data_IF_649328157137
#
_entry.id   IF_649328157137
#
_cell.length_a   1.000
_cell.length_b   1.000
_cell.length_c   1.000
_cell.angle_alpha   90.00
_cell.angle_beta   90.00
_cell.angle_gamma   90.00
#
_symmetry.space_group_name_H-M   'P 1'
#
loop_
_entity.id
_entity.type
_entity.pdbx_description
1 polymer ?
#
# COMPACT_ATOMS: atom_id res chain seq x y z
N UNK A 1 -6.66 4.24 19.71
CA UNK A 1 -6.91 2.55 19.96
C UNK A 1 -4.90 2.25 19.26
N UNK A 2 -4.75 1.06 20.33
CA UNK A 2 -3.38 0.74 19.70
C UNK A 2 -3.53 -0.14 18.68
N UNK A 3 -2.42 -0.33 17.57
CA UNK A 3 -2.54 -1.53 17.00
C UNK A 3 -1.30 -2.19 16.57
N UNK A 4 -0.58 -2.66 16.37
CA UNK A 4 0.27 -3.44 16.05
C UNK A 4 0.57 -3.18 14.43
N UNK A 5 1.28 -2.60 13.63
CA UNK A 5 1.54 -2.44 12.41
C UNK A 5 2.98 -3.50 12.26
N UNK A 6 2.82 -4.38 11.07
CA UNK A 6 4.08 -4.56 10.26
C UNK A 6 3.98 -4.89 9.30
N UNK A 7 5.29 -4.20 8.23
CA UNK A 7 5.75 -4.08 7.13
C UNK A 7 6.83 -5.10 6.96
N UNK A 8 6.06 -5.99 5.88
CA UNK A 8 7.19 -6.93 5.08
C UNK A 8 7.68 -6.50 4.34
N UNK A 9 8.88 -6.16 3.91
CA UNK A 9 9.93 -5.72 2.96
C UNK A 9 10.63 -6.75 2.29
N UNK A 10 11.26 -6.58 1.48
CA UNK A 10 12.50 -7.52 0.64
C UNK A 10 13.58 -7.86 1.84
N UNK A 11 14.08 -6.65 2.63
CA UNK A 11 15.45 -6.62 2.99
C UNK A 11 15.09 -6.92 4.56
N UNK A 12 13.66 -6.75 5.44
CA UNK A 12 13.29 -6.52 6.44
C UNK A 12 12.02 -6.61 6.79
N UNK A 13 11.48 -7.34 7.87
CA UNK A 13 10.26 -7.30 8.32
C UNK A 13 10.25 -6.08 9.35
N UNK A 14 9.15 -5.15 9.68
CA UNK A 14 9.76 -4.17 10.67
C UNK A 14 8.08 -3.99 11.65
N UNK A 15 8.11 -3.76 12.49
CA UNK A 15 6.74 -3.58 13.13
C UNK A 15 7.64 -2.32 14.26
N UNK A 16 6.09 -1.76 14.94
CA UNK A 16 5.68 -0.62 16.14
C UNK A 16 4.24 -0.94 16.20
N UNK A 17 3.90 -0.09 17.26
CA UNK A 17 2.63 0.17 17.86
C UNK A 17 2.57 1.42 17.21
N UNK A 18 1.24 1.09 17.10
CA UNK A 18 0.77 2.70 16.24
C UNK A 18 -0.34 3.09 16.76
N UNK A 19 -1.03 4.25 17.35
CA UNK A 19 -2.01 4.79 17.52
C UNK A 19 -2.51 5.40 16.39
N UNK A 20 -4.41 4.79 16.32
CA UNK A 20 -4.59 4.95 15.53
C UNK A 20 -5.12 5.93 14.96
N UNK A 21 -5.48 7.13 15.88
CA UNK A 21 -6.09 8.37 15.98
C UNK A 21 -5.24 9.28 15.33
N UNK A 22 -3.85 9.12 16.09
CA UNK A 22 -2.93 10.32 15.56
C UNK A 22 -1.88 9.85 14.55
N UNK A 23 -1.82 8.93 14.54
CA UNK A 23 -1.10 7.61 13.23
C UNK A 23 0.42 7.72 13.62
N UNK A 24 0.71 8.18 14.95
CA UNK A 24 1.81 7.78 15.21
C UNK A 24 2.01 6.64 15.84
N UNK A 25 3.78 6.57 15.71
CA UNK A 25 4.32 5.51 16.47
C UNK A 25 4.84 5.34 18.11
N UNK A 26 4.04 4.84 18.34
CA UNK A 26 3.55 5.01 20.33
C UNK A 26 5.27 4.04 21.15
N UNK A 27 5.88 3.00 20.01
CA UNK A 27 6.77 2.09 20.63
C UNK A 27 8.20 2.55 19.34
N UNK A 28 9.52 1.98 20.10
CA UNK A 28 10.65 1.64 18.75
C UNK A 28 10.08 1.00 17.68
N UNK A 29 10.54 1.03 16.58
CA UNK A 29 10.60 0.44 15.69
C UNK A 29 11.66 -0.60 15.50
N UNK A 30 10.97 -1.88 15.77
CA UNK A 30 11.48 -3.51 16.04
C UNK A 30 11.86 -4.07 14.34
N UNK A 31 12.98 -4.13 14.14
CA UNK A 31 13.18 -4.66 12.82
C UNK A 31 14.44 -6.23 12.58
N UNK A 32 13.53 -7.13 11.85
CA UNK A 32 14.48 -8.38 12.21
C UNK A 32 14.55 -8.41 10.21
N UNK A 33 15.56 -9.15 9.91
CA UNK A 33 15.87 -9.20 8.41
C UNK A 33 14.92 -10.69 7.76
N UNK A 34 14.82 -10.19 6.32
CA UNK A 34 14.25 -10.85 5.57
C UNK A 34 14.23 -12.17 5.44
N UNK A 35 13.84 -13.58 5.62
CA UNK A 35 15.13 -14.20 5.45
C UNK A 35 15.03 -14.75 3.81
N UNK A 36 15.96 -15.35 3.73
CA UNK A 36 16.70 -15.41 1.90
C UNK A 36 15.63 -16.59 1.29
N UNK A 37 15.40 -16.30 0.52
CA UNK A 37 14.01 -17.13 -0.12
C UNK A 37 12.67 -16.09 -0.12
N UNK A 38 12.52 -15.59 0.74
CA UNK A 38 11.42 -15.05 1.72
C UNK A 38 10.41 -15.93 1.52
N UNK A 39 10.27 -17.69 1.89
CA UNK A 39 8.94 -18.79 1.86
C UNK A 39 8.06 -18.22 2.68
N UNK A 40 6.62 -18.81 2.51
CA UNK A 40 5.37 -18.19 3.44
C UNK A 40 6.05 -18.45 5.19
N UNK A 41 6.12 -19.79 5.30
CA UNK A 41 6.60 -20.21 6.73
C UNK A 41 7.92 -19.84 6.83
N UNK A 42 8.86 -18.97 6.84
CA UNK A 42 10.12 -18.42 7.05
C UNK A 42 9.85 -16.96 7.51
N UNK A 43 8.83 -16.80 6.42
CA UNK A 43 8.34 -15.14 7.04
C UNK A 43 7.41 -15.06 8.04
N UNK A 44 6.16 -16.07 8.27
CA UNK A 44 5.61 -15.99 9.07
C UNK A 44 6.36 -16.31 10.19
N UNK A 45 7.09 -17.54 10.38
CA UNK A 45 7.84 -17.21 11.57
C UNK A 45 8.69 -16.14 12.32
N UNK A 46 9.16 -14.75 11.51
CA UNK A 46 9.95 -13.56 11.41
C UNK A 46 8.21 -12.70 12.12
N UNK A 47 7.39 -12.86 11.62
CA UNK A 47 6.25 -12.12 11.58
C UNK A 47 6.05 -12.45 13.68
N UNK A 48 5.63 -13.67 13.41
CA UNK A 48 5.54 -14.52 14.98
C UNK A 48 6.56 -13.78 15.96
N UNK A 49 8.03 -13.47 15.75
CA UNK A 49 9.15 -13.16 16.25
C UNK A 49 8.58 -11.34 16.96
N UNK A 50 8.27 -11.12 15.59
CA UNK A 50 7.70 -9.39 15.91
C UNK A 50 6.85 -9.33 16.35
N UNK A 51 5.58 -10.12 16.53
CA UNK A 51 4.43 -10.10 17.51
C UNK A 51 4.97 -10.54 18.84
N UNK A 52 5.57 -11.63 19.00
CA UNK A 52 6.07 -11.85 20.60
C UNK A 52 7.37 -10.69 20.97
N UNK A 53 8.26 -9.79 20.60
CA UNK A 53 8.63 -8.85 21.07
C UNK A 53 8.10 -7.53 21.59
N UNK A 54 6.63 -7.69 20.70
CA UNK A 54 5.92 -6.45 21.96
C UNK A 54 4.91 -7.48 22.71
N UNK A 55 5.02 -8.50 22.74
CA UNK A 55 4.09 -9.02 24.08
C UNK A 55 2.62 -8.86 23.42
N UNK A 56 2.37 -9.00 21.98
CA UNK A 56 1.22 -8.14 21.98
C UNK A 56 -0.16 -9.45 21.79
N UNK A 57 -1.25 -8.97 21.84
CA UNK A 57 -2.33 -9.84 21.65
C UNK A 57 -3.61 -9.62 21.00
N UNK A 58 -3.73 -7.96 20.46
CA UNK A 58 -4.68 -7.80 19.77
C UNK A 58 -4.15 -7.46 18.26
N UNK A 59 -5.12 -6.89 17.67
CA UNK A 59 -5.28 -6.39 15.92
C UNK A 59 -3.79 -6.59 15.17
N UNK A 60 -3.16 -7.10 14.22
CA UNK A 60 -2.42 -6.74 13.36
C UNK A 60 -2.57 -6.40 12.31
N UNK A 61 -1.70 -5.42 11.27
CA UNK A 61 -1.98 -5.09 10.42
C UNK A 61 -0.36 -5.54 9.71
N UNK A 62 -0.43 -6.32 8.44
CA UNK A 62 0.57 -6.62 8.04
C UNK A 62 0.57 -6.26 6.38
N UNK A 63 1.72 -5.25 5.59
CA UNK A 63 2.08 -4.84 4.75
C UNK A 63 2.64 -6.28 3.91
N UNK A 64 1.83 -6.49 2.63
CA UNK A 64 2.94 -7.28 1.84
C UNK A 64 3.01 -7.23 0.61
N UNK A 65 4.55 -7.58 -0.24
CA UNK A 65 4.30 -6.53 -1.41
C UNK A 65 4.37 -8.00 -2.58
N UNK A 66 2.70 -7.92 -2.55
CA UNK A 66 2.03 -8.81 -3.84
C UNK A 66 0.48 -7.93 -3.74
N UNK A 67 -0.38 -8.66 -4.74
CA UNK A 67 -1.47 -8.26 -4.83
C UNK A 67 -2.29 -9.23 -4.08
N UNK A 68 -2.99 -8.58 -3.28
CA UNK A 68 -3.79 -8.79 -1.75
C UNK A 68 -4.91 -9.34 -1.89
N UNK A 69 -6.22 -10.06 -1.96
CA UNK A 69 -7.01 -10.30 -2.15
C UNK A 69 -7.68 -11.26 -1.28
N UNK A 70 -8.75 -10.74 -0.47
CA UNK A 70 -9.54 -11.78 0.57
C UNK A 70 -8.51 -12.27 1.60
N UNK A 71 -6.99 -12.03 1.83
CA UNK A 71 -5.87 -12.19 2.82
C UNK A 71 -4.85 -13.43 1.86
N UNK A 72 -5.54 -13.98 0.64
CA UNK A 72 -4.38 -14.32 -0.23
C UNK A 72 -3.96 -13.49 -1.28
N UNK A 73 -2.52 -14.21 -1.33
CA UNK A 73 -1.52 -13.20 -1.94
C UNK A 73 -1.61 -14.22 -3.89
N UNK A 74 -1.47 -12.95 -4.62
CA UNK A 74 -1.78 -13.49 -6.18
C UNK A 74 -1.05 -12.95 -6.97
N UNK A 75 -0.08 -12.62 -6.50
CA UNK A 75 1.81 -12.15 -7.02
C UNK A 75 2.83 -12.33 -6.07
N UNK A 76 3.95 -12.21 -6.65
CA UNK A 76 5.25 -12.44 -6.16
C UNK A 76 6.29 -12.22 -6.84
N UNK A 77 6.32 -10.38 -6.20
CA UNK A 77 7.36 -9.89 -7.19
C UNK A 77 8.74 -9.94 -6.47
N UNK A 78 8.98 -9.84 -5.40
CA UNK A 78 9.99 -9.99 -4.31
C UNK A 78 10.30 -10.72 -3.39
N UNK A 79 9.70 -12.00 -3.32
CA UNK A 79 9.13 -12.96 -2.81
C UNK A 79 9.45 -14.68 -3.50
N UNK A 80 9.49 -15.25 -2.66
CA UNK A 80 8.98 -16.39 -3.32
C UNK A 80 7.73 -16.88 -4.02
N UNK A 81 8.04 -17.32 -4.88
CA UNK A 81 7.04 -17.78 -6.05
C UNK A 81 5.96 -18.92 -5.58
N UNK A 82 6.05 -19.41 -3.88
CA UNK A 82 5.18 -20.37 -3.38
C UNK A 82 4.26 -19.41 -2.67
N UNK A 83 4.27 -18.09 -2.67
CA UNK A 83 3.62 -17.24 -2.10
C UNK A 83 2.16 -17.00 -3.34
N UNK A 84 2.14 -17.38 -4.30
CA UNK A 84 1.08 -17.26 -5.55
C UNK A 84 -0.13 -18.45 -5.00
N UNK A 85 -1.19 -18.08 -4.42
CA UNK A 85 -2.33 -18.84 -3.70
C UNK A 85 -2.21 -18.86 -2.36
N UNK A 86 -1.47 -18.55 -1.79
CA UNK A 86 -1.07 -18.78 -0.45
C UNK A 86 -1.74 -17.59 0.26
N UNK A 87 -2.43 -18.14 1.41
CA UNK A 87 -3.86 -17.42 2.65
C UNK A 87 -2.51 -17.18 3.52
N UNK A 88 -1.92 -15.88 3.17
CA UNK A 88 -0.84 -15.16 3.72
C UNK A 88 -1.74 -14.73 5.28
N UNK A 89 -3.24 -14.15 4.97
CA UNK A 89 -3.97 -13.90 6.06
C UNK A 89 -3.69 -15.05 7.38
N UNK A 90 -4.52 -16.02 7.06
CA UNK A 90 -4.67 -17.29 7.82
C UNK A 90 -3.16 -17.69 8.08
N UNK A 91 -2.65 -18.10 7.64
CA UNK A 91 -0.69 -18.14 8.06
C UNK A 91 -0.11 -17.33 9.29
N UNK A 92 -0.50 -16.09 9.09
CA UNK A 92 -0.17 -15.24 9.90
C UNK A 92 -0.58 -15.52 11.02
N UNK A 93 -2.26 -15.24 10.82
CA UNK A 93 -2.84 -15.41 11.78
C UNK A 93 -2.82 -16.86 13.24
N UNK A 94 -2.63 -18.03 12.21
CA UNK A 94 -2.28 -19.20 13.08
C UNK A 94 -0.88 -19.36 13.33
N UNK A 95 0.33 -18.51 13.11
CA UNK A 95 1.24 -18.58 13.79
C UNK A 95 1.31 -17.52 14.69
N UNK A 96 0.69 -16.32 15.02
CA UNK A 96 0.81 -15.28 15.45
C UNK A 96 -0.13 -15.57 16.85
N UNK A 97 -1.46 -15.98 16.16
CA UNK A 97 -2.78 -16.42 17.91
C UNK A 97 -3.19 -14.68 17.98
N UNK A 98 -2.90 -14.20 16.76
CA UNK A 98 -3.70 -12.57 16.88
C UNK A 98 -4.55 -12.28 15.50
N UNK A 99 -5.79 -11.19 15.67
CA UNK A 99 -6.36 -10.90 14.32
C UNK A 99 -5.49 -10.56 13.41
N UNK A 100 -5.15 -11.09 12.03
CA UNK A 100 -4.34 -10.34 11.28
C UNK A 100 -5.09 -9.66 9.53
N UNK A 101 -4.87 -9.09 9.56
CA UNK A 101 -5.08 -8.22 8.14
C UNK A 101 -3.67 -8.16 6.99
N UNK A 102 -4.04 -8.60 6.09
CA UNK A 102 -2.77 -8.12 5.38
C UNK A 102 -3.01 -7.58 4.05
N UNK A 103 -2.36 -6.65 3.77
CA UNK A 103 -2.63 -5.70 3.01
C UNK A 103 -1.42 -5.01 1.83
N UNK A 104 -1.88 -5.32 0.69
CA UNK A 104 -0.32 -4.47 -0.73
C UNK A 104 -0.04 -3.71 0.35
N UNK A 105 1.62 -3.18 -0.07
CA UNK A 105 2.70 -2.44 0.05
C UNK A 105 2.77 -1.36 0.09
N UNK A 106 2.04 -1.11 -1.35
CA UNK A 106 1.98 0.46 -2.00
C UNK A 106 0.38 0.85 -1.29
N UNK A 107 -0.33 0.06 -1.28
CA UNK A 107 -1.71 0.42 -0.83
C UNK A 107 -2.03 0.95 0.81
N UNK A 108 -1.35 0.42 1.48
CA UNK A 108 -0.96 0.56 3.09
C UNK A 108 -0.25 2.32 3.01
N UNK A 109 0.79 2.39 2.20
CA UNK A 109 1.42 3.48 2.14
C UNK A 109 0.59 4.51 1.61
N UNK A 110 0.07 4.60 0.66
CA UNK A 110 -1.11 5.11 0.37
C UNK A 110 -2.61 5.79 1.64
N UNK A 111 -2.97 4.63 2.20
CA UNK A 111 -3.62 4.57 3.07
C UNK A 111 -3.35 6.26 3.93
N UNK A 112 -1.84 5.70 4.47
CA UNK A 112 -1.03 6.57 5.91
C UNK A 112 -1.35 7.71 5.27
N UNK A 113 -0.84 8.07 3.70
CA UNK A 113 -1.18 9.16 3.32
C UNK A 113 -1.82 9.87 3.30
N UNK A 114 -3.31 9.65 2.85
CA UNK A 114 -4.51 9.74 2.87
C UNK A 114 -5.10 10.16 3.88
N UNK A 115 -4.68 9.49 5.13
CA UNK A 115 -5.82 9.78 6.37
C UNK A 115 -4.73 10.42 7.42
N UNK A 116 -3.27 10.58 7.37
CA UNK A 116 -2.36 11.50 8.27
C UNK A 116 -1.42 12.03 7.50
N UNK A 117 -1.29 12.10 5.96
CA UNK A 117 -0.10 12.98 5.34
C UNK A 117 -0.29 13.81 4.14
N UNK A 118 0.17 13.46 3.03
CA UNK A 118 0.20 14.74 2.19
C UNK A 118 -0.94 14.62 1.51
N UNK A 119 -1.93 13.60 1.30
CA UNK A 119 -3.32 13.16 0.89
C UNK A 119 -5.01 13.71 2.19
N UNK A 120 -4.16 13.90 3.37
CA UNK A 120 -5.04 14.26 3.73
C UNK A 120 -6.14 15.39 3.59
N UNK A 121 -7.19 15.21 4.23
CA UNK A 121 -8.71 16.19 3.45
C UNK A 121 -8.72 16.76 1.87
N UNK A 122 -7.64 15.71 0.76
CA UNK A 122 -7.96 16.23 -0.20
C UNK A 122 -9.20 15.17 -0.51
N UNK A 123 -9.95 16.24 -1.95
CA UNK A 123 -11.30 15.40 -2.29
C UNK A 123 -10.56 14.82 -3.84
N UNK A 124 -11.62 14.05 -4.52
CA UNK A 124 -11.09 13.50 -5.56
C UNK A 124 -10.31 12.55 -5.84
N UNK A 125 -9.75 12.54 -7.10
CA UNK A 125 -8.78 11.14 -7.35
C UNK A 125 -7.84 11.52 -7.02
N UNK A 126 -6.72 10.51 -6.30
CA UNK A 126 -5.87 10.64 -5.88
C UNK A 126 -4.86 9.69 -6.20
N UNK A 127 -3.47 9.65 -7.07
CA UNK A 127 -2.63 8.42 -7.28
C UNK A 127 -1.95 8.22 -6.33
N UNK A 128 -1.58 7.68 -5.61
CA UNK A 128 -0.12 7.78 -4.59
C UNK A 128 1.15 7.01 -6.13
N UNK A 129 1.98 6.84 -5.72
CA UNK A 129 3.22 6.33 -6.60
C UNK A 129 4.42 6.24 -5.55
N UNK A 130 5.03 5.09 -5.35
CA UNK A 130 6.29 4.58 -4.55
C UNK A 130 7.26 4.46 -5.61
N UNK A 131 8.27 5.25 -5.62
CA UNK A 131 9.19 5.07 -6.93
C UNK A 131 10.58 4.57 -6.03
N UNK A 132 10.90 3.39 -6.24
CA UNK A 132 12.14 2.49 -5.79
C UNK A 132 12.73 1.35 -6.64
N UNK A 133 12.52 0.08 -6.24
CA UNK A 133 12.98 -1.45 -7.02
C UNK A 133 11.91 -1.34 -7.98
N UNK A 134 11.02 -1.23 -7.80
CA UNK A 134 9.72 -1.43 -9.03
C UNK A 134 8.69 0.46 -8.80
N UNK A 135 7.81 0.17 -9.26
CA UNK A 135 6.69 1.23 -8.93
C UNK A 135 5.60 0.84 -8.16
N UNK A 136 5.81 1.30 -6.94
CA UNK A 136 3.81 0.51 -6.66
C UNK A 136 2.83 1.74 -6.69
N UNK A 137 2.19 1.44 -6.67
CA UNK A 137 0.68 2.68 -6.81
C UNK A 137 -0.38 2.13 -5.91
N UNK A 138 -0.88 3.52 -5.71
CA UNK A 138 -2.22 3.15 -4.73
C UNK A 138 -3.27 4.38 -5.40
N UNK A 139 -4.64 3.92 -5.60
CA UNK A 139 -5.55 5.05 -6.44
C UNK A 139 -6.54 5.04 -4.87
N UNK A 140 -6.83 6.19 -4.96
CA UNK A 140 -8.32 6.65 -4.40
C UNK A 140 -9.04 7.56 -4.55
N UNK A 141 -10.27 7.35 -4.63
CA UNK A 141 -11.55 8.25 -4.55
C UNK A 141 -12.17 8.60 -3.52
N UNK A 142 -12.17 9.94 -3.55
CA UNK A 142 -12.90 10.57 -2.02
C UNK A 142 -12.37 9.96 -0.90
N UNK A 143 -11.16 9.35 -0.98
CA UNK A 143 -10.31 9.08 0.67
C UNK A 143 -10.33 7.44 0.67
N UNK A 144 -11.50 7.08 -0.42
CA UNK A 144 -11.74 5.75 -0.34
C UNK A 144 -10.61 5.08 -1.85
N UNK A 145 -9.36 3.73 -0.88
CA UNK A 145 -8.87 3.18 -1.61
C UNK A 145 -9.27 2.02 -2.64
N UNK A 146 -8.70 2.14 -3.97
CA UNK A 146 -9.20 0.99 -4.74
C UNK A 146 -7.84 0.21 -5.06
N UNK A 147 -8.42 -1.09 -4.09
CA UNK A 147 -6.95 -2.03 -3.87
C UNK A 147 -6.48 -2.98 -5.79
N UNK A 148 -5.09 -3.08 -4.51
CA UNK A 148 -4.57 -3.60 -5.52
C UNK A 148 -4.01 -3.05 -7.08
N UNK A 149 -3.90 -2.01 -6.94
CA UNK A 149 -3.71 -1.21 -8.82
C UNK A 149 -2.38 -1.25 -8.89
N UNK A 150 -2.03 -1.66 -10.12
CA UNK A 150 -0.43 -2.04 -10.54
C UNK A 150 0.05 -1.16 -11.56
N UNK A 151 -0.25 0.04 -11.83
CA UNK A 151 -0.10 1.01 -12.42
C UNK A 151 1.29 1.18 -13.06
N UNK A 152 2.05 0.92 -12.05
CA UNK A 152 3.88 0.75 -12.63
C UNK A 152 3.62 -0.28 -13.71
N UNK A 153 3.13 -1.58 -13.98
CA UNK A 153 2.86 -2.37 -15.11
C UNK A 153 2.46 -1.74 -16.63
N UNK A 154 1.90 -0.90 -16.41
CA UNK A 154 1.32 0.37 -17.56
C UNK A 154 2.31 0.04 -18.89
N UNK A 155 2.11 -0.51 -20.11
CA UNK A 155 2.82 -0.38 -21.47
C UNK A 155 3.21 0.84 -21.44
N UNK A 156 4.70 1.16 -21.75
CA UNK A 156 5.47 2.77 -22.22
C UNK A 156 6.46 2.44 -22.79
N UNK A 157 6.28 2.59 -24.25
CA UNK A 157 7.32 2.64 -25.27
C UNK A 157 7.42 1.15 -25.26
N UNK A 158 6.66 -0.34 -25.64
CA UNK A 158 6.49 -1.36 -25.53
C UNK A 158 7.47 -2.02 -24.33
N UNK A 159 7.49 -1.62 -23.02
CA UNK A 159 7.32 -2.35 -22.59
C UNK A 159 7.04 -1.83 -20.68
N UNK A 160 7.56 -2.75 -19.59
CA UNK A 160 6.66 -1.92 -18.24
C UNK A 160 7.18 -0.50 -18.05
N UNK A 161 6.04 0.08 -17.30
CA UNK A 161 7.00 1.79 -17.46
C UNK A 161 7.54 1.41 -16.17
N UNK A 162 7.65 0.33 -15.05
CA UNK A 162 8.67 0.38 -13.76
C UNK A 162 9.94 0.20 -14.58
N UNK A 163 10.49 -0.49 -15.89
CA UNK A 163 11.42 -1.03 -16.31
C UNK A 163 12.17 0.06 -16.86
N UNK A 164 11.58 1.58 -17.07
CA UNK A 164 11.81 2.65 -17.55
C UNK A 164 11.95 3.99 -16.41
N UNK A 165 10.95 3.58 -15.89
CA UNK A 165 10.72 4.95 -14.77
C UNK A 165 10.79 4.64 -13.33
N UNK A 166 11.37 3.28 -12.89
CA UNK A 166 11.67 2.87 -11.55
C UNK A 166 12.66 3.60 -11.32
N UNK A 167 13.26 4.35 -10.06
CA UNK A 167 14.67 4.58 -9.55
C UNK A 167 15.64 3.32 -9.37
N UNK A 168 15.08 2.33 -9.49
CA UNK A 168 16.08 0.99 -10.16
C UNK A 168 16.81 1.36 -11.49
N UNK A 169 15.82 1.78 -12.68
CA UNK A 169 16.10 1.83 -13.66
C UNK A 169 17.20 2.93 -13.81
N UNK A 170 16.47 3.85 -13.40
CA UNK A 170 17.61 5.11 -13.22
C UNK A 170 19.40 4.87 -13.08
N UNK A 171 19.40 4.23 -11.96
CA UNK A 171 20.77 3.67 -11.33
C UNK A 171 21.45 2.61 -12.37
N UNK A 172 20.03 1.72 -13.00
CA UNK A 172 21.21 0.62 -13.74
C UNK A 172 21.69 1.41 -15.16
N UNK A 173 20.77 1.93 -15.77
CA UNK A 173 21.19 3.07 -16.80
C UNK A 173 22.14 4.05 -16.63
N UNK A 174 22.68 4.60 -15.67
CA UNK A 174 23.12 5.72 -14.52
C UNK A 174 22.49 6.74 -16.01
N UNK A 175 20.90 7.10 -15.58
CA UNK A 175 20.75 8.50 -15.61
C UNK A 175 20.69 9.33 -15.26
N UNK A 176 21.38 10.65 -15.86
CA UNK A 176 21.40 11.73 -15.38
C UNK A 176 19.38 11.86 -14.75
N UNK A 177 19.23 12.86 -13.51
CA UNK A 177 17.72 13.69 -13.16
C UNK A 177 16.79 14.20 -14.13
N UNK A 178 17.76 15.05 -15.57
CA UNK A 178 17.14 14.92 -16.50
C UNK A 178 16.33 13.77 -17.44
N UNK A 179 16.84 13.37 -17.83
CA UNK A 179 16.95 12.29 -18.41
C UNK A 179 15.92 11.22 -18.03
N UNK A 180 15.98 10.69 -16.87
CA UNK A 180 15.06 10.33 -15.80
C UNK A 180 13.82 10.91 -15.47
N UNK A 181 13.79 12.04 -15.33
CA UNK A 181 12.94 13.07 -14.85
C UNK A 181 11.90 13.14 -16.12
N UNK A 182 12.54 13.01 -17.56
CA UNK A 182 11.27 13.07 -18.72
C UNK A 182 10.70 11.30 -19.41
N UNK A 183 11.34 10.36 -18.59
CA UNK A 183 10.79 10.01 -18.28
C UNK A 183 9.81 9.61 -17.82
N UNK A 184 9.56 9.84 -16.28
CA UNK A 184 8.66 10.07 -15.27
C UNK A 184 7.66 11.02 -16.12
N UNK A 185 8.17 12.26 -16.55
CA UNK A 185 6.67 12.98 -17.41
C UNK A 185 5.79 12.07 -17.71
N UNK A 186 6.41 11.07 -19.26
CA UNK A 186 6.15 10.52 -20.09
C UNK A 186 5.09 9.36 -19.26
N UNK A 187 5.30 8.64 -18.23
CA UNK A 187 4.75 8.34 -17.32
C UNK A 187 3.47 8.76 -16.83
N UNK A 188 4.14 9.92 -15.95
CA UNK A 188 2.88 10.66 -15.18
C UNK A 188 2.05 11.13 -16.46
N UNK A 189 2.31 12.11 -17.02
CA UNK A 189 0.99 12.57 -18.28
C UNK A 189 0.36 11.11 -18.63
N UNK A 190 0.82 10.17 -18.95
CA UNK A 190 -0.17 8.86 -18.97
C UNK A 190 -0.85 8.55 -18.41
N UNK A 191 -0.60 8.12 -16.94
CA UNK A 191 -1.89 7.96 -16.15
C UNK A 191 -2.48 9.52 -15.58
N UNK A 192 -2.14 10.90 -15.89
CA UNK A 192 -3.04 11.85 -16.02
C UNK A 192 -4.31 12.19 -17.24
N UNK A 193 -3.78 11.21 -18.22
CA UNK A 193 -4.63 11.16 -19.41
C UNK A 193 -5.50 10.19 -19.24
N UNK A 194 -5.22 9.17 -18.85
CA UNK A 194 -6.20 7.30 -18.30
C UNK A 194 -7.29 8.12 -17.01
N UNK A 195 -6.71 8.80 -15.85
CA UNK A 195 -7.36 8.93 -14.82
C UNK A 195 -7.61 10.16 -14.48
N UNK A 196 -7.43 11.05 -14.98
CA UNK A 196 -7.14 12.43 -14.51
C UNK A 196 -7.39 12.60 -13.30
N UNK A 197 -6.22 12.45 -12.50
CA UNK A 197 -6.38 12.77 -10.78
C UNK A 197 -5.75 14.10 -10.43
N UNK A 198 -7.06 14.52 -9.41
CA UNK A 198 -6.21 15.80 -8.14
C UNK A 198 -4.99 16.09 -8.15
N UNK A 199 -4.36 15.04 -7.17
CA UNK A 199 -3.29 15.20 -7.13
C UNK A 199 -2.45 13.77 -7.16
N UNK A 200 -1.21 14.09 -7.51
CA UNK A 200 -0.19 12.71 -6.92
C UNK A 200 0.54 13.15 -5.88
N UNK A 201 0.75 12.03 -5.12
CA UNK A 201 1.94 12.01 -4.28
C UNK A 201 2.76 10.57 -4.73
N UNK A 202 4.22 11.57 -4.26
CA UNK A 202 5.36 10.68 -4.64
C UNK A 202 5.81 10.55 -3.57
N UNK A 203 5.97 8.89 -3.35
CA UNK A 203 6.87 8.24 -2.40
C UNK A 203 8.22 7.66 -2.63
N UNK A 204 7.96 6.76 -1.54
CA UNK A 204 9.43 6.00 -1.88
C UNK A 204 11.07 6.41 -1.81
N UNK A 205 11.87 5.67 -1.70
CA UNK A 205 13.60 5.64 -1.01
C UNK A 205 13.83 7.58 -2.24
N UNK A 206 13.57 7.61 -3.44
CA UNK A 206 14.04 8.72 -4.08
C UNK A 206 13.23 9.99 -4.26
N UNK A 207 12.05 9.52 -3.20
CA UNK A 207 11.14 10.87 -2.48
C UNK A 207 11.91 12.19 -2.10
N UNK A 208 12.88 11.62 -1.35
CA UNK A 208 13.68 12.82 -0.86
C UNK A 208 14.54 13.37 -1.77
N UNK A 209 14.80 13.25 -3.29
CA UNK A 209 15.39 14.16 -3.99
C UNK A 209 14.39 14.64 -4.96
N UNK A 210 13.19 15.01 -4.36
CA UNK A 210 12.06 15.53 -5.46
C UNK A 210 12.49 16.38 -6.54
N UNK A 211 13.03 17.57 -5.38
CA UNK A 211 13.82 18.75 -6.56
C UNK A 211 14.56 18.68 -7.36
N UNK A 212 15.47 17.51 -7.20
CA UNK A 212 15.76 17.23 -8.75
C UNK A 212 15.52 16.58 -10.07
N UNK A 213 13.95 15.59 -9.59
CA UNK A 213 13.09 15.32 -10.81
C UNK A 213 11.64 16.61 -11.18
N UNK A 214 11.46 16.91 -10.18
CA UNK A 214 10.09 17.42 -9.91
C UNK A 214 9.71 18.38 -11.39
N UNK A 215 11.01 19.19 -11.31
CA UNK A 215 10.96 19.95 -12.57
C UNK A 215 11.35 19.99 -13.59
N UNK A 216 10.98 18.76 -14.10
CA UNK A 216 10.78 17.99 -15.09
C UNK A 216 9.35 17.04 -15.81
N UNK A 217 8.81 17.35 -14.48
CA UNK A 217 7.24 16.58 -14.90
C UNK A 217 6.30 17.80 -14.62
N UNK A 218 5.69 17.57 -15.92
CA UNK A 218 4.69 18.93 -16.60
C UNK A 218 3.35 17.97 -16.76
N UNK A 219 2.56 18.42 -14.96
CA UNK A 219 1.28 17.51 -14.85
C UNK A 219 0.21 18.72 -14.62
N UNK A 220 -0.98 18.52 -14.86
CA UNK A 220 -2.18 19.48 -14.58
C UNK A 220 -2.32 19.40 -13.13
N UNK A 221 -2.79 18.26 -13.24
CA UNK A 221 -2.54 17.64 -11.44
C UNK A 221 -1.14 18.16 -10.62
N UNK A 222 -1.45 18.76 -9.54
CA UNK A 222 -0.28 18.81 -8.55
C UNK A 222 0.80 17.49 -8.07
N UNK A 223 1.97 18.12 -7.57
CA UNK A 223 2.85 16.78 -7.25
C UNK A 223 2.82 17.20 -6.11
N UNK A 224 2.72 15.72 -5.03
CA UNK A 224 3.16 16.31 -3.70
C UNK A 224 4.36 15.41 -3.67
N UNK A 225 5.22 15.39 -2.52
CA UNK A 225 5.82 14.53 -1.79
C UNK A 225 5.52 13.52 -0.64
N UNK A 226 5.66 12.33 -0.56
CA UNK A 226 5.17 11.68 0.46
C UNK A 226 5.67 11.93 1.92
N UNK A 227 4.78 12.36 3.13
CA UNK A 227 4.93 12.86 4.49
C UNK A 227 5.31 11.75 5.09
N UNK A 228 4.75 10.20 4.85
CA UNK A 228 4.79 9.44 5.87
C UNK A 228 6.07 8.31 6.08
N UNK A 229 6.57 8.97 4.82
CA UNK A 229 8.33 8.35 4.43
C UNK A 229 8.48 6.21 4.63
N UNK A 230 9.50 6.56 5.72
CA UNK A 230 9.50 5.00 6.07
C UNK A 230 8.52 4.40 6.93
N UNK A 231 7.71 4.93 7.14
CA UNK A 231 6.84 4.52 8.44
C UNK A 231 5.69 4.06 7.72
N UNK A 232 5.05 4.74 6.78
CA UNK A 232 4.06 4.35 5.65
C UNK A 232 3.28 3.37 5.87
N UNK A 233 4.53 2.12 5.69
CA UNK A 233 3.96 0.49 5.37
C UNK A 233 3.57 0.53 6.80
N UNK A 234 3.78 0.85 7.99
CA UNK A 234 3.73 0.40 8.95
C UNK A 234 2.47 0.64 9.62
N UNK A 235 2.17 2.38 9.63
CA UNK A 235 0.68 3.10 9.80
C UNK A 235 -0.39 2.25 9.02
N UNK A 236 0.11 2.08 7.59
CA UNK A 236 -0.88 2.02 6.62
C UNK A 236 -1.47 0.55 7.10
N UNK A 237 -0.78 -0.06 7.29
CA UNK A 237 -1.00 -1.83 8.03
C UNK A 237 -1.83 -1.43 8.99
N UNK A 238 -1.46 -0.91 10.07
CA UNK A 238 -2.01 -0.57 11.64
C UNK A 238 -3.29 0.00 10.92
N UNK A 239 -3.80 0.85 9.71
CA UNK A 239 -4.95 1.79 9.84
C UNK A 239 -5.68 0.32 9.16
N UNK A 240 -5.40 -0.36 8.04
CA UNK A 240 -5.83 -1.27 7.32
C UNK A 240 -6.63 -1.80 8.59
N UNK A 241 -6.20 -2.48 9.48
CA UNK A 241 -6.27 -3.48 10.85
C UNK A 241 -7.45 -2.73 11.81
N UNK A 242 -6.93 -1.35 11.89
CA UNK A 242 -8.20 -0.38 12.41
C UNK A 242 -9.42 -0.64 11.78
N UNK A 243 -9.40 -0.29 10.54
CA UNK A 243 -11.11 -0.38 9.86
C UNK A 243 -11.62 -1.45 9.88
N UNK A 244 -10.89 -2.73 10.06
CA UNK A 244 -11.85 -4.12 9.84
C UNK A 244 -12.34 -4.29 11.48
N UNK A 245 -11.24 -3.93 12.25
CA UNK A 245 -11.51 -4.77 13.68
C UNK A 245 -12.64 -3.44 14.54
N UNK A 246 -12.29 -2.39 14.14
CA UNK A 246 -12.89 -1.84 15.37
C UNK A 246 -14.09 -0.39 14.30
N UNK A 247 -14.32 -0.78 12.92
CA UNK A 247 -15.33 -0.36 12.61
C UNK A 247 -16.60 -1.90 12.29
N UNK A 248 -16.33 -3.00 12.23
CA UNK A 248 -16.93 -4.27 12.01
C UNK A 248 -18.79 -3.86 12.61
N UNK A 249 -19.04 -2.87 13.06
CA UNK A 249 -20.39 -2.93 13.64
C UNK A 249 -21.18 -1.67 12.27
N UNK A 250 -20.27 -1.03 11.43
CA UNK A 250 -20.33 -0.06 10.54
C UNK A 250 -19.99 -0.34 9.35
N UNK A 251 -20.75 -0.66 8.31
CA UNK A 251 -21.01 -1.18 6.90
C UNK A 251 -19.80 0.08 6.33
N UNK A 252 -18.81 0.26 5.86
CA UNK A 252 -18.18 0.41 5.13
C UNK A 252 -17.14 0.31 4.23
N UNK A 253 -17.10 -0.69 3.67
CA UNK A 253 -16.71 -1.06 2.60
C UNK A 253 -17.67 -1.77 1.42
N UNK A 254 -18.10 -0.96 1.14
CA UNK A 254 -19.26 -1.26 -0.13
C UNK A 254 -19.68 -2.26 -0.02
N UNK A 255 -20.83 -2.56 0.18
CA UNK A 255 -22.04 -3.81 -0.02
C UNK A 255 -23.45 -2.85 0.35
N UNK A 256 -23.74 -2.81 -0.67
CA UNK A 256 -25.44 -2.08 -0.91
C UNK A 256 -26.24 -3.23 -1.01
N UNK A 257 -26.73 -3.84 -0.28
CA UNK A 257 -27.80 -4.59 0.27
C UNK A 257 -28.89 -4.15 -0.82
N UNK A 258 -29.14 -4.88 -2.35
CA UNK A 258 -29.88 -5.04 -2.77
C UNK A 258 -31.50 -5.31 -2.08
N UNK A 259 -32.18 -4.42 -1.33
CA UNK A 259 -33.30 -4.68 -0.59
C UNK A 259 -34.55 -4.52 -1.55
N UNK A 260 -34.54 -5.99 -2.16
CA UNK A 260 -35.56 -6.05 -3.03
C UNK A 260 -37.26 -5.98 -2.39
N UNK A 261 -37.92 -5.44 -3.18
CA UNK A 261 -38.87 -4.46 -3.16
C UNK A 261 -39.87 -5.83 -3.59
N UNK A 262 -40.20 -6.25 -2.49
CA UNK A 262 -41.88 -7.39 -2.69
C UNK A 262 -42.93 -6.56 -2.60
N UNK A 263 -43.63 -5.75 -3.83
CA UNK A 263 -44.83 -5.17 -3.89
C UNK A 263 -45.91 -6.65 -3.93
N UNK A 264 -46.19 -6.59 -2.66
CA UNK A 264 -47.77 -6.77 -2.10
C UNK A 264 -49.00 -6.25 -3.52
N UNK A 265 -48.99 -7.33 -4.52
CA UNK A 265 -50.13 -6.90 -4.84
C UNK A 265 -51.58 -6.80 -4.08
N UNK A 266 -52.27 -5.79 -3.84
CA UNK A 266 -53.49 -6.41 -3.34
C UNK A 266 -54.89 -6.08 -4.41
N UNK A 267 -55.04 -7.10 -4.78
CA UNK A 267 -56.39 -7.98 -5.40
C UNK A 267 -57.82 -7.34 -4.66
N UNK A 268 -58.21 -6.18 -5.29
CA UNK A 268 -59.94 -6.19 -4.46
C UNK A 268 -60.50 -5.29 -5.18
N UNK A 269 -61.67 -5.58 -6.61
CA UNK A 269 -62.86 -4.86 -7.03
C UNK A 269 -62.79 -5.13 -8.44
#
# INVERSE_FOLDING_TARGET
MQILGIDIGGSGIKGALVDAETGEMISERFRLVTPKGARPADVAEVVGQVVQHFDWHGPVGCTFPAIIRNGVAHSAANVDDSWIGTDAQALFQETTGCPVTVINDADAAGIAEIVFGAGKDQPGVIIMLTLGTGIGTALFVDGHLVPNTELGHIEMNGDDAEQQAADSARKREDLSWKKWGKRLNQYFQTLEFLLSPDLFIVGGGVSKKSQKFFRYIETRAPLAVAQMRNEAGIIGGAMAAHAIFHNGDEDHFGQRETSGNQGQGDETG
#
